data_IF_320175532058
#
_entry.id   IF_320175532058
#
_cell.length_a   1.000
_cell.length_b   1.000
_cell.length_c   1.000
_cell.angle_alpha   90.00
_cell.angle_beta   90.00
_cell.angle_gamma   90.00
#
_symmetry.space_group_name_H-M   'P 1'
#
loop_
_entity.id
_entity.type
_entity.pdbx_description
1 polymer ?
#
# COMPACT_ATOMS: atom_id res chain seq x y z
N UNK A 1 7.70 -48.08 -49.57
CA UNK A 1 6.89 -46.96 -50.30
C UNK A 1 5.85 -47.28 -49.91
N UNK A 2 5.06 -46.55 -48.87
CA UNK A 2 3.62 -46.78 -48.58
C UNK A 2 2.59 -45.88 -49.16
N UNK A 3 1.73 -46.36 -50.22
CA UNK A 3 0.64 -46.10 -51.03
C UNK A 3 -0.31 -45.40 -50.09
N UNK A 4 -0.54 -43.67 -49.85
CA UNK A 4 -1.77 -43.71 -49.03
C UNK A 4 -2.70 -43.12 -49.67
N UNK A 5 -4.21 -43.98 -49.25
CA UNK A 5 -5.20 -44.38 -50.20
C UNK A 5 -5.69 -42.28 -50.15
N UNK A 6 -6.70 -42.40 -51.04
CA UNK A 6 -6.81 -40.87 -51.58
C UNK A 6 -8.09 -40.36 -50.77
N UNK A 7 -9.07 -40.92 -50.32
CA UNK A 7 -10.02 -41.12 -49.36
C UNK A 7 -9.33 -40.52 -47.98
N UNK A 8 -8.11 -41.21 -47.31
CA UNK A 8 -7.77 -40.87 -46.03
C UNK A 8 -7.07 -39.59 -45.78
N UNK A 9 -6.42 -39.09 -46.97
CA UNK A 9 -6.08 -37.66 -47.15
C UNK A 9 -7.20 -36.55 -47.61
N UNK A 10 -8.38 -36.70 -48.12
CA UNK A 10 -9.14 -35.88 -48.00
C UNK A 10 -10.09 -35.96 -46.07
N UNK A 11 -10.11 -36.59 -45.69
CA UNK A 11 -10.11 -36.97 -44.48
C UNK A 11 -9.20 -36.22 -43.06
N UNK A 12 -8.05 -36.72 -43.65
CA UNK A 12 -7.04 -35.58 -42.58
C UNK A 12 -7.39 -34.24 -42.73
N UNK A 13 -7.44 -33.70 -44.32
CA UNK A 13 -7.31 -32.45 -45.09
C UNK A 13 -8.67 -31.50 -44.11
N UNK A 14 -10.04 -32.51 -44.18
CA UNK A 14 -10.77 -32.10 -43.91
C UNK A 14 -10.83 -31.27 -42.24
N UNK A 15 -10.28 -32.81 -41.46
CA UNK A 15 -10.10 -32.72 -39.81
C UNK A 15 -8.97 -30.81 -39.76
N UNK A 16 -7.95 -31.65 -40.23
CA UNK A 16 -6.89 -30.35 -40.04
C UNK A 16 -7.68 -28.49 -40.08
N UNK A 17 -9.05 -29.36 -40.83
CA UNK A 17 -9.39 -27.44 -42.18
C UNK A 17 -10.61 -27.30 -40.41
N UNK A 18 -11.37 -28.31 -39.69
CA UNK A 18 -12.52 -27.91 -38.84
C UNK A 18 -10.65 -27.71 -37.68
N UNK A 19 -9.37 -27.86 -37.66
CA UNK A 19 -9.39 -27.83 -36.23
C UNK A 19 -8.69 -26.32 -36.25
N UNK A 20 -8.17 -25.72 -37.24
CA UNK A 20 -7.88 -24.40 -37.37
C UNK A 20 -9.62 -23.15 -37.46
N UNK A 21 -10.64 -23.35 -37.01
CA UNK A 21 -11.51 -22.73 -37.77
C UNK A 21 -11.87 -22.65 -35.61
N UNK A 22 -11.23 -23.14 -35.41
CA UNK A 22 -11.74 -23.29 -33.45
C UNK A 22 -10.48 -22.14 -32.62
N UNK A 23 -9.17 -21.72 -33.54
CA UNK A 23 -8.48 -21.12 -32.94
C UNK A 23 -8.53 -19.48 -33.53
N UNK A 24 -9.06 -19.00 -32.56
CA UNK A 24 -9.08 -17.69 -32.52
C UNK A 24 -9.92 -16.37 -32.59
N UNK A 25 -11.06 -16.44 -31.60
CA UNK A 25 -11.63 -15.51 -30.51
C UNK A 25 -10.37 -14.85 -28.89
N UNK A 26 -9.32 -14.56 -29.74
CA UNK A 26 -8.59 -14.11 -28.31
C UNK A 26 -9.34 -13.43 -27.70
N UNK A 27 -10.12 -12.38 -27.57
CA UNK A 27 -11.08 -11.52 -26.72
C UNK A 27 -12.56 -11.67 -26.92
N UNK A 28 -13.25 -12.16 -25.80
CA UNK A 28 -14.92 -11.86 -26.10
C UNK A 28 -15.61 -10.89 -26.95
N UNK A 29 -16.67 -11.09 -27.23
CA UNK A 29 -17.19 -9.61 -28.06
C UNK A 29 -17.66 -8.66 -26.88
N UNK A 30 -18.25 -9.00 -26.02
CA UNK A 30 -18.40 -8.16 -24.49
C UNK A 30 -17.34 -7.22 -24.74
N UNK A 31 -16.03 -7.73 -24.76
CA UNK A 31 -15.11 -6.83 -24.41
C UNK A 31 -14.51 -5.78 -25.90
N UNK A 32 -15.22 -6.42 -26.88
CA UNK A 32 -15.06 -5.39 -28.10
C UNK A 32 -15.75 -4.77 -27.98
N UNK A 33 -17.24 -4.90 -27.34
CA UNK A 33 -17.88 -3.69 -27.24
C UNK A 33 -17.88 -3.19 -26.21
N UNK A 34 -17.24 -2.94 -25.33
CA UNK A 34 -16.75 -2.47 -24.12
C UNK A 34 -15.54 -1.18 -24.63
N UNK A 35 -14.66 -1.50 -25.65
CA UNK A 35 -13.50 -1.04 -26.26
C UNK A 35 -13.90 0.08 -26.94
N UNK A 36 -15.30 -0.40 -27.95
CA UNK A 36 -15.77 0.71 -28.91
C UNK A 36 -16.81 1.94 -27.86
N UNK A 37 -17.68 1.26 -27.00
CA UNK A 37 -18.02 2.42 -26.20
C UNK A 37 -16.89 3.08 -25.28
N UNK A 38 -16.21 2.52 -25.12
CA UNK A 38 -14.86 3.66 -24.13
C UNK A 38 -14.35 4.41 -25.20
N UNK A 39 -14.20 4.01 -26.42
CA UNK A 39 -13.70 4.94 -27.30
C UNK A 39 -14.42 6.66 -27.65
N UNK A 40 -15.80 5.74 -27.93
CA UNK A 40 -17.04 6.87 -27.71
C UNK A 40 -16.87 7.75 -26.61
N UNK A 41 -16.71 7.62 -25.75
CA UNK A 41 -16.73 8.54 -24.48
C UNK A 41 -17.68 7.39 -23.46
N UNK A 42 -18.68 6.43 -23.86
CA UNK A 42 -19.95 6.07 -23.10
C UNK A 42 -19.19 5.57 -22.47
N UNK A 43 -18.81 5.72 -20.89
CA UNK A 43 -18.25 4.93 -20.07
C UNK A 43 -19.17 4.06 -19.18
N UNK A 44 -20.49 4.61 -18.86
CA UNK A 44 -21.32 3.80 -18.29
C UNK A 44 -21.60 2.16 -18.99
N UNK A 45 -21.48 2.18 -20.41
CA UNK A 45 -22.27 1.05 -21.32
C UNK A 45 -20.84 0.45 -21.98
N UNK A 46 -19.41 0.80 -21.60
CA UNK A 46 -18.58 0.62 -21.37
C UNK A 46 -18.11 -0.45 -20.64
N UNK A 47 -18.21 0.03 -18.91
CA UNK A 47 -18.18 -0.78 -18.09
C UNK A 47 -19.24 -1.40 -17.60
N UNK A 48 -20.23 -1.57 -18.34
CA UNK A 48 -21.28 -2.85 -18.86
C UNK A 48 -20.95 -3.82 -19.38
N UNK A 49 -20.11 -3.58 -20.29
CA UNK A 49 -19.26 -4.67 -21.50
C UNK A 49 -18.77 -5.31 -20.92
N UNK A 50 -17.45 -4.59 -19.46
CA UNK A 50 -16.16 -4.98 -19.34
C UNK A 50 -16.74 -5.58 -18.13
N UNK A 51 -17.80 -5.65 -17.68
CA UNK A 51 -18.04 -6.08 -16.49
C UNK A 51 -18.62 -7.59 -17.10
N UNK A 52 -19.55 -7.67 -17.83
CA UNK A 52 -19.79 -8.96 -18.84
C UNK A 52 -18.67 -10.01 -19.33
N UNK A 53 -17.43 -9.32 -19.82
CA UNK A 53 -16.58 -9.70 -20.42
C UNK A 53 -15.40 -10.31 -18.99
N UNK A 54 -15.61 -9.56 -18.18
CA UNK A 54 -15.10 -10.55 -16.37
C UNK A 54 -15.66 -11.31 -16.18
N UNK A 55 -17.01 -11.27 -16.49
CA UNK A 55 -17.88 -12.78 -15.54
C UNK A 55 -17.90 -13.76 -17.31
N UNK A 56 -17.62 -13.75 -17.83
CA UNK A 56 -17.40 -14.68 -19.10
C UNK A 56 -16.25 -15.16 -19.09
N UNK A 57 -14.93 -14.74 -18.46
CA UNK A 57 -14.10 -15.31 -18.53
C UNK A 57 -13.17 -14.88 -17.33
N UNK A 58 -13.44 -15.09 -15.88
CA UNK A 58 -12.72 -14.28 -14.87
C UNK A 58 -11.00 -14.56 -14.80
N UNK A 59 -10.88 -15.49 -15.01
CA UNK A 59 -9.16 -16.05 -15.41
C UNK A 59 -8.61 -14.92 -16.15
N UNK A 60 -8.95 -13.76 -17.18
CA UNK A 60 -8.42 -13.29 -18.37
C UNK A 60 -8.21 -11.70 -17.35
N UNK A 61 -7.02 -11.58 -16.90
CA UNK A 61 -6.65 -10.50 -16.40
C UNK A 61 -6.87 -8.80 -17.47
N UNK A 62 -6.69 -9.22 -18.26
CA UNK A 62 -6.85 -7.94 -19.50
C UNK A 62 -8.21 -7.52 -19.29
N UNK A 63 -9.27 -7.88 -18.90
CA UNK A 63 -10.65 -7.66 -18.89
C UNK A 63 -10.89 -6.94 -17.59
N UNK A 64 -10.62 -7.13 -16.37
CA UNK A 64 -9.99 -7.01 -14.87
C UNK A 64 -9.33 -5.12 -15.01
N UNK A 65 -8.30 -5.29 -16.57
CA UNK A 65 -7.48 -4.12 -16.00
C UNK A 65 -8.04 -3.45 -16.81
N UNK A 66 -8.71 -3.44 -17.65
CA UNK A 66 -9.80 -2.94 -18.55
C UNK A 66 -11.09 -1.71 -17.90
N UNK A 67 -11.49 -2.70 -16.97
CA UNK A 67 -12.81 -2.42 -16.11
C UNK A 67 -11.88 -1.07 -15.25
N UNK A 68 -10.69 -1.75 -14.43
CA UNK A 68 -10.33 -1.03 -13.72
C UNK A 68 -9.89 0.79 -14.22
N UNK A 69 -9.37 0.25 -15.62
CA UNK A 69 -8.65 1.83 -16.39
C UNK A 69 -10.29 2.42 -16.33
N UNK A 70 -11.03 2.08 -17.32
CA UNK A 70 -12.23 2.78 -17.72
C UNK A 70 -13.18 3.20 -16.71
N UNK A 71 -13.21 2.46 -15.24
CA UNK A 71 -13.88 3.40 -14.12
C UNK A 71 -12.88 4.55 -13.65
N UNK A 72 -11.27 4.44 -13.93
CA UNK A 72 -10.34 5.66 -13.38
C UNK A 72 -11.08 6.66 -14.24
N UNK A 73 -10.96 6.62 -15.97
CA UNK A 73 -10.96 7.60 -16.36
C UNK A 73 -12.35 8.27 -16.12
N UNK A 74 -13.64 7.44 -16.61
CA UNK A 74 -14.98 7.58 -16.31
C UNK A 74 -15.03 8.83 -15.16
N UNK A 75 -14.47 8.29 -13.77
CA UNK A 75 -14.61 9.07 -12.56
C UNK A 75 -13.64 10.30 -13.13
N UNK A 76 -12.63 10.63 -13.35
CA UNK A 76 -11.79 11.72 -14.06
C UNK A 76 -12.97 12.85 -15.36
N UNK A 77 -13.31 12.17 -15.65
CA UNK A 77 -14.19 12.91 -16.90
C UNK A 77 -15.60 13.51 -16.03
N UNK A 78 -16.28 12.67 -15.13
CA UNK A 78 -17.68 13.04 -14.05
C UNK A 78 -16.84 14.37 -12.97
N UNK A 79 -15.71 14.13 -12.77
CA UNK A 79 -15.38 14.90 -11.75
C UNK A 79 -14.60 16.52 -12.33
N UNK A 80 -14.08 16.24 -13.94
CA UNK A 80 -14.39 17.70 -14.85
C UNK A 80 -15.29 18.21 -14.93
N UNK A 81 -16.27 17.32 -15.85
CA UNK A 81 -17.55 18.49 -15.85
C UNK A 81 -17.94 19.19 -14.49
N UNK A 82 -18.16 17.83 -13.04
CA UNK A 82 -18.59 19.04 -11.51
C UNK A 82 -18.06 19.78 -11.72
N UNK A 83 -16.14 19.87 -12.02
CA UNK A 83 -15.74 21.55 -11.84
C UNK A 83 -16.18 22.51 -12.68
N UNK A 84 -16.40 21.96 -14.09
CA UNK A 84 -16.84 23.06 -15.35
C UNK A 84 -18.10 23.63 -14.57
N UNK A 85 -19.30 22.35 -14.21
CA UNK A 85 -20.31 22.92 -13.61
C UNK A 85 -20.56 24.04 -12.26
N UNK A 86 -18.94 23.84 -11.52
CA UNK A 86 -18.97 24.87 -9.98
C UNK A 86 -18.57 26.25 -10.54
N UNK A 87 -18.00 25.82 -11.51
CA UNK A 87 -17.46 27.15 -12.06
C UNK A 87 -18.53 27.79 -12.60
N UNK A 88 -19.24 27.30 -13.63
CA UNK A 88 -20.52 28.06 -14.30
C UNK A 88 -21.55 28.18 -13.08
N UNK A 89 -21.37 28.19 -11.81
CA UNK A 89 -22.35 28.66 -10.36
C UNK A 89 -23.55 27.95 -10.47
N UNK A 90 -23.32 26.09 -10.83
CA UNK A 90 -24.35 25.58 -10.80
C UNK A 90 -24.14 24.41 -10.35
N UNK A 91 -24.53 24.63 -8.98
CA UNK A 91 -23.59 23.45 -7.59
C UNK A 91 -24.48 22.33 -7.79
N UNK A 92 -25.71 22.26 -7.68
CA UNK A 92 -26.72 20.92 -7.13
C UNK A 92 -26.30 20.09 -8.76
N UNK A 93 -26.13 20.39 -9.77
CA UNK A 93 -25.56 19.99 -10.87
C UNK A 93 -24.18 19.41 -10.67
N UNK A 94 -23.31 20.48 -10.44
CA UNK A 94 -22.21 19.75 -9.99
C UNK A 94 -22.01 18.68 -9.02
N UNK A 95 -22.84 19.13 -7.83
CA UNK A 95 -22.70 18.03 -6.76
C UNK A 95 -23.39 16.33 -7.39
N UNK A 96 -24.22 16.43 -8.29
CA UNK A 96 -24.90 15.67 -9.05
C UNK A 96 -23.47 14.70 -9.69
N UNK A 97 -22.78 15.15 -10.60
CA UNK A 97 -21.54 14.46 -11.01
C UNK A 97 -20.33 14.42 -10.19
N UNK A 98 -20.18 14.80 -9.52
CA UNK A 98 -19.22 14.46 -8.01
C UNK A 98 -19.88 13.18 -7.38
N UNK A 99 -20.97 12.86 -7.22
CA UNK A 99 -21.37 11.87 -6.89
C UNK A 99 -21.12 10.57 -8.06
N UNK A 100 -21.70 10.90 -9.77
CA UNK A 100 -21.31 10.00 -10.44
C UNK A 100 -20.06 9.85 -10.55
N UNK A 101 -19.04 10.74 -10.55
CA UNK A 101 -17.39 10.37 -10.26
C UNK A 101 -16.94 9.39 -9.23
N UNK A 102 -17.66 9.56 -7.85
CA UNK A 102 -17.77 8.32 -7.02
C UNK A 102 -18.12 7.56 -6.84
N UNK A 103 -19.33 7.42 -7.31
CA UNK A 103 -19.70 6.19 -7.78
C UNK A 103 -18.46 4.90 -8.72
N UNK A 104 -18.23 5.95 -9.63
CA UNK A 104 -17.04 5.23 -10.95
C UNK A 104 -15.41 4.58 -9.71
N UNK A 105 -15.17 5.75 -8.73
CA UNK A 105 -14.00 5.48 -7.86
C UNK A 105 -14.23 5.91 -6.38
N UNK A 106 -14.73 5.42 -5.97
CA UNK A 106 -15.26 5.83 -4.18
C UNK A 106 -14.10 6.04 -3.33
N UNK A 107 -13.06 5.41 -3.68
CA UNK A 107 -11.65 5.10 -3.21
C UNK A 107 -10.60 6.94 -3.23
N UNK A 108 -11.17 7.61 -4.21
CA UNK A 108 -10.60 8.85 -4.64
C UNK A 108 -10.63 10.22 -3.81
N UNK A 109 -9.45 9.82 -3.04
CA UNK A 109 -9.75 11.12 -1.92
C UNK A 109 -9.79 12.45 -2.31
N UNK A 110 -9.35 12.94 -3.21
CA UNK A 110 -9.40 13.96 -4.11
C UNK A 110 -10.87 14.47 -4.17
N UNK A 111 -10.97 13.51 -5.53
CA UNK A 111 -12.64 13.72 -5.71
C UNK A 111 -13.60 14.19 -4.75
N UNK A 112 -13.11 13.06 -3.77
CA UNK A 112 -14.10 13.38 -2.01
C UNK A 112 -13.90 14.78 -1.77
N UNK A 113 -12.70 15.56 -1.40
CA UNK A 113 -12.62 16.23 -0.80
C UNK A 113 -13.04 17.43 -1.35
N UNK A 114 -12.88 17.57 -3.03
CA UNK A 114 -13.74 18.18 -3.98
C UNK A 114 -15.38 18.53 -3.78
N UNK A 115 -15.70 17.24 -3.83
CA UNK A 115 -17.26 17.26 -3.27
C UNK A 115 -17.63 17.84 -1.92
N UNK A 116 -16.42 17.50 -1.15
CA UNK A 116 -16.93 17.74 0.40
C UNK A 116 -16.91 19.41 0.84
N UNK A 117 -16.02 19.55 -0.11
CA UNK A 117 -15.59 21.37 -0.32
C UNK A 117 -17.13 21.85 -1.07
N UNK A 118 -17.27 21.75 -2.25
CA UNK A 118 -18.33 22.22 -2.87
C UNK A 118 -19.86 22.30 -2.02
N UNK A 119 -20.30 20.96 -1.38
CA UNK A 119 -20.63 20.78 -0.98
C UNK A 119 -21.03 21.25 0.90
N UNK A 120 -20.38 22.09 1.20
CA UNK A 120 -19.99 22.69 2.24
C UNK A 120 -19.75 21.54 3.35
N UNK A 121 -19.29 20.49 3.10
CA UNK A 121 -18.99 19.58 4.40
C UNK A 121 -17.76 19.99 5.02
N UNK A 122 -17.73 20.70 6.01
CA UNK A 122 -16.27 20.64 6.72
C UNK A 122 -15.80 19.38 6.88
N UNK A 123 -14.73 19.02 6.38
CA UNK A 123 -13.92 18.00 7.00
C UNK A 123 -13.84 17.55 8.27
N UNK A 124 -14.08 16.20 9.03
CA UNK A 124 -13.92 15.43 10.19
C UNK A 124 -12.52 16.60 10.59
N UNK A 125 -12.18 17.24 11.70
CA UNK A 125 -10.89 17.65 12.23
C UNK A 125 -10.58 16.40 11.81
N UNK A 126 -9.17 16.44 11.12
CA UNK A 126 -7.95 15.91 11.14
C UNK A 126 -7.57 15.60 12.22
N UNK A 127 -8.04 14.52 13.22
CA UNK A 127 -7.12 13.64 14.15
C UNK A 127 -5.90 13.53 14.08
N UNK A 128 -5.16 15.11 13.97
CA UNK A 128 -3.68 14.65 14.14
C UNK A 128 -3.36 13.50 15.07
N UNK A 129 -3.00 12.38 15.08
CA UNK A 129 -2.49 11.10 15.31
C UNK A 129 -1.98 12.06 16.39
N UNK A 130 -2.36 12.15 17.98
CA UNK A 130 -1.55 12.55 19.34
C UNK A 130 0.02 11.94 19.13
N UNK A 131 0.74 13.29 19.09
CA UNK A 131 2.16 13.23 19.31
C UNK A 131 2.79 12.39 19.84
N UNK A 132 2.89 11.03 19.91
CA UNK A 132 3.36 10.35 21.55
C UNK A 132 4.62 10.88 21.03
N UNK A 133 4.43 12.18 22.27
CA UNK A 133 5.42 12.51 23.56
C UNK A 133 6.33 11.63 23.88
N UNK A 134 7.31 11.05 23.01
CA UNK A 134 8.27 10.21 23.96
C UNK A 134 8.95 11.09 24.69
N UNK A 135 8.47 11.01 25.67
CA UNK A 135 9.55 11.76 27.24
C UNK A 135 11.30 11.40 27.13
N UNK A 136 11.38 12.09 27.57
CA UNK A 136 13.17 12.22 26.86
C UNK A 136 14.00 11.17 28.40
N UNK A 137 14.51 10.17 28.01
CA UNK A 137 15.32 9.51 28.90
C UNK A 137 15.24 10.33 30.38
N UNK A 138 14.84 9.46 31.61
CA UNK A 138 14.99 8.81 32.85
C UNK A 138 16.22 10.22 33.51
N UNK A 139 16.24 11.34 33.60
CA UNK A 139 17.36 11.64 34.19
C UNK A 139 18.03 10.50 35.87
N UNK A 140 18.62 9.66 36.10
CA UNK A 140 19.10 9.44 36.92
C UNK A 140 19.56 10.31 37.90
N UNK A 141 19.02 9.77 39.43
CA UNK A 141 19.48 10.50 40.52
C UNK A 141 20.60 9.68 40.82
N UNK A 142 21.69 10.28 40.54
CA UNK A 142 23.21 9.76 41.40
C UNK A 142 23.47 10.90 42.73
N UNK A 143 24.28 9.86 43.78
CA UNK A 143 25.30 11.25 44.70
C UNK A 143 25.67 12.27 44.18
N UNK A 144 25.87 13.26 44.53
CA UNK A 144 26.82 14.66 44.31
C UNK A 144 28.00 14.19 44.86
N UNK A 145 28.30 13.07 45.56
CA UNK A 145 29.72 12.65 46.02
C UNK A 145 31.06 12.22 45.18
N UNK A 146 31.93 12.76 45.65
CA UNK A 146 32.93 12.47 45.22
C UNK A 146 33.32 10.81 45.11
N UNK A 147 33.82 10.20 43.89
CA UNK A 147 34.04 9.19 44.20
C UNK A 147 35.43 8.85 45.19
N UNK A 148 36.14 7.98 46.15
CA UNK A 148 36.87 7.89 46.99
C UNK A 148 37.29 6.13 46.91
N UNK A 149 37.27 5.42 46.24
CA UNK A 149 37.03 3.88 45.74
C UNK A 149 38.78 3.85 44.86
N UNK A 150 39.63 3.41 46.13
CA UNK A 150 41.10 2.93 45.52
C UNK A 150 40.89 1.09 45.76
N UNK A 151 41.48 0.75 44.06
CA UNK A 151 41.70 -0.70 44.41
C UNK A 151 43.03 -1.13 43.65
N UNK A 152 43.52 -1.87 44.63
CA UNK A 152 45.01 -2.69 44.25
C UNK A 152 44.97 -3.63 44.40
N UNK A 153 44.63 -4.54 43.07
CA UNK A 153 45.03 -6.10 42.76
C UNK A 153 43.18 -6.78 42.75
N UNK A 154 42.45 -6.05 43.02
CA UNK A 154 40.97 -6.19 43.19
C UNK A 154 40.41 -6.94 41.77
N UNK A 155 39.14 -7.80 41.79
CA UNK A 155 38.83 -8.28 40.24
C UNK A 155 38.23 -7.77 39.84
N UNK A 156 37.56 -7.44 38.68
CA UNK A 156 36.82 -6.67 37.95
C UNK A 156 35.28 -6.62 38.42
N UNK A 157 34.84 -7.68 38.83
CA UNK A 157 33.67 -8.08 39.66
C UNK A 157 33.16 -7.09 40.64
N UNK A 158 34.40 -7.26 41.80
CA UNK A 158 34.03 -6.27 42.67
C UNK A 158 34.21 -4.79 42.74
N UNK A 159 35.16 -4.40 41.61
CA UNK A 159 35.35 -3.32 41.21
C UNK A 159 33.65 -2.93 40.83
N UNK A 160 32.90 -3.48 40.14
CA UNK A 160 31.56 -2.96 39.47
C UNK A 160 30.55 -2.90 40.49
N UNK A 161 30.79 -3.99 41.41
CA UNK A 161 29.68 -4.61 42.62
C UNK A 161 29.87 -3.00 43.41
N UNK A 162 31.50 -2.65 43.95
CA UNK A 162 31.40 -1.53 44.79
C UNK A 162 30.27 -0.39 43.68
N UNK A 163 30.72 0.02 42.87
CA UNK A 163 30.47 1.03 41.99
C UNK A 163 28.84 0.84 41.88
N UNK A 164 28.54 -0.29 41.89
CA UNK A 164 27.15 -0.08 42.15
C UNK A 164 26.21 -0.07 43.08
N UNK A 165 26.83 -0.32 44.05
CA UNK A 165 26.19 -0.06 45.34
C UNK A 165 26.24 1.57 45.61
N UNK A 166 27.57 1.91 44.91
CA UNK A 166 27.58 3.38 45.57
C UNK A 166 26.64 3.73 44.62
N UNK A 167 26.68 3.94 43.42
CA UNK A 167 25.42 4.91 42.46
C UNK A 167 24.01 4.17 42.09
N UNK A 168 24.06 3.14 42.51
CA UNK A 168 22.43 2.98 42.88
C UNK A 168 22.47 2.08 41.66
N UNK A 169 23.71 1.30 41.03
CA UNK A 169 22.98 0.98 39.34
C UNK A 169 23.12 -0.68 39.65
N UNK A 170 22.91 -2.00 39.06
CA UNK A 170 22.95 -2.70 39.35
C UNK A 170 23.68 -3.57 38.06
N UNK A 171 24.62 -3.76 38.24
CA UNK A 171 25.27 -4.51 37.04
C UNK A 171 24.97 -6.20 36.77
N UNK A 172 24.41 -6.16 35.86
CA UNK A 172 24.33 -7.79 35.53
C UNK A 172 25.68 -8.26 34.16
N UNK A 173 26.30 -9.42 34.74
CA UNK A 173 27.17 -9.94 34.07
C UNK A 173 26.76 -11.04 33.29
N UNK A 174 27.64 -11.14 31.42
CA UNK A 174 27.04 -12.28 31.03
C UNK A 174 27.94 -13.41 31.05
N UNK A 175 27.67 -14.59 30.81
CA UNK A 175 28.07 -15.67 30.87
C UNK A 175 29.54 -15.92 30.88
N UNK A 176 29.84 -14.97 29.09
CA UNK A 176 31.08 -15.19 28.76
C UNK A 176 31.96 -14.05 29.52
N UNK A 177 31.58 -13.05 30.67
CA UNK A 177 32.59 -12.44 31.67
C UNK A 177 33.97 -12.87 32.17
N UNK A 178 34.60 -12.34 31.94
CA UNK A 178 36.06 -12.90 32.26
C UNK A 178 36.56 -11.59 33.67
N UNK A 179 36.41 -12.28 34.48
CA UNK A 179 37.07 -11.85 35.91
C UNK A 179 38.62 -11.52 36.15
N UNK A 180 39.39 -10.01 35.66
CA UNK A 180 40.60 -10.12 35.71
C UNK A 180 40.72 -9.12 37.10
N UNK A 181 42.47 -9.38 37.77
CA UNK A 181 42.63 -8.70 38.48
C UNK A 181 43.46 -7.23 38.14
N UNK A 182 42.46 -6.25 38.19
CA UNK A 182 43.04 -4.87 38.36
C UNK A 182 43.24 -3.69 39.24
N UNK A 183 43.88 -2.81 39.18
CA UNK A 183 44.59 -1.99 39.86
C UNK A 183 44.04 -0.60 39.38
N UNK A 184 43.47 0.09 40.41
CA UNK A 184 42.57 1.18 39.66
C UNK A 184 42.45 2.73 40.70
N UNK A 185 42.86 3.66 40.68
CA UNK A 185 42.28 4.80 41.43
C UNK A 185 41.37 5.85 40.92
N UNK A 186 39.97 5.46 41.88
CA UNK A 186 39.15 6.37 41.48
C UNK A 186 38.94 7.93 42.11
N UNK A 187 39.62 7.95 42.88
CA UNK A 187 39.97 9.46 43.69
C UNK A 187 39.02 10.86 42.95
N UNK A 188 38.36 11.80 43.11
CA UNK A 188 38.11 12.82 42.85
C UNK A 188 37.34 13.07 41.29
N UNK A 189 37.08 11.96 40.94
CA UNK A 189 36.00 11.32 39.88
C UNK A 189 34.81 11.82 40.21
N UNK A 190 34.07 12.63 39.27
CA UNK A 190 32.31 12.87 39.04
C UNK A 190 31.86 11.99 38.35
N UNK A 191 30.50 11.22 39.25
CA UNK A 191 30.10 10.46 38.44
C UNK A 191 28.86 11.42 37.19
#
# INVERSE_FOLDING_TARGET
MTKIRPGKISWLFLGFLIINILGCSTFTQSYKLGYQAEINKNYDEAIKYYEQAMLENPKESVYRLALFRTKAVAALDAAERARRLAAGGMKDEALNQYKKALFYDPTNRMILAEYKELAGIKPAVEVKPKEVVIEAPVKLKYPPELLKLKFTDASLRAIFQALGKFSGINFLFDEQFRDLPVSIDLTDLTV
#
